data_IF_040329218136
#
_entry.id   IF_040329218136
#
_cell.length_a   1.000
_cell.length_b   1.000
_cell.length_c   1.000
_cell.angle_alpha   90.00
_cell.angle_beta   90.00
_cell.angle_gamma   90.00
#
_symmetry.space_group_name_H-M   'P 1'
#
loop_
_entity.id
_entity.type
_entity.pdbx_description
1 polymer ?
#
# COMPACT_ATOMS: atom_id res chain seq x y z
N UNK A 1 1.41 7.75 -29.44
CA UNK A 1 1.16 7.97 -27.81
C UNK A 1 2.76 8.19 -28.14
N UNK A 2 3.29 9.13 -27.00
CA UNK A 2 4.76 9.42 -26.88
C UNK A 2 4.86 9.08 -25.49
N UNK A 3 6.31 7.69 -25.28
CA UNK A 3 6.64 7.54 -24.42
C UNK A 3 7.87 8.00 -23.97
N UNK A 4 7.93 8.51 -22.17
CA UNK A 4 8.84 9.37 -22.32
C UNK A 4 9.96 8.42 -21.55
N UNK A 5 11.14 8.83 -22.18
CA UNK A 5 12.24 8.42 -21.40
C UNK A 5 12.03 8.07 -19.67
N UNK A 6 12.87 7.26 -19.03
CA UNK A 6 13.12 6.89 -17.89
C UNK A 6 13.24 8.09 -17.00
N UNK A 7 14.65 8.90 -17.60
CA UNK A 7 14.95 10.51 -17.31
C UNK A 7 13.92 11.09 -17.26
N UNK A 8 13.05 11.43 -18.13
CA UNK A 8 12.08 12.07 -17.97
C UNK A 8 10.76 12.03 -17.49
N UNK A 9 10.86 10.60 -16.38
CA UNK A 9 9.45 10.05 -15.38
C UNK A 9 9.97 9.69 -14.37
N UNK A 10 8.44 10.88 -13.82
CA UNK A 10 8.82 10.41 -11.88
C UNK A 10 8.80 9.24 -11.35
N UNK A 11 7.88 8.45 -12.25
CA UNK A 11 7.80 7.03 -11.07
C UNK A 11 8.25 5.85 -12.39
N UNK A 12 8.72 5.17 -12.31
CA UNK A 12 9.03 3.65 -12.71
C UNK A 12 7.50 3.27 -12.89
N UNK A 13 6.82 2.85 -12.12
CA UNK A 13 5.52 2.54 -11.97
C UNK A 13 4.45 3.40 -10.55
N UNK A 14 3.48 3.60 -11.47
CA UNK A 14 2.14 4.43 -10.60
C UNK A 14 1.15 3.06 -10.83
N UNK A 15 0.80 2.68 -9.78
CA UNK A 15 -0.43 1.80 -10.02
C UNK A 15 -1.73 2.47 -9.28
N UNK A 16 -2.92 2.14 -9.69
CA UNK A 16 -4.32 2.63 -9.12
C UNK A 16 -5.03 1.33 -8.69
N UNK A 17 -5.86 1.29 -7.49
CA UNK A 17 -6.36 0.37 -7.10
C UNK A 17 -6.76 0.31 -5.75
N UNK A 18 -6.97 -0.72 -5.19
CA UNK A 18 -7.53 -0.49 -3.45
C UNK A 18 -6.83 -1.36 -2.63
N UNK A 19 -6.40 -1.15 -1.62
CA UNK A 19 -5.89 -1.71 -0.57
C UNK A 19 -6.45 -2.23 0.42
N UNK A 20 -5.58 -3.38 1.27
CA UNK A 20 -6.91 -4.18 2.10
C UNK A 20 -5.53 -3.92 3.49
N UNK A 21 -6.62 -4.20 4.74
CA UNK A 21 -6.09 -5.06 5.70
C UNK A 21 -6.52 -6.16 5.81
N UNK A 22 -5.16 -7.13 6.35
CA UNK A 22 -6.17 -8.68 6.67
C UNK A 22 -5.63 -8.72 8.25
N UNK A 23 -6.35 -8.83 8.63
CA UNK A 23 -6.16 -9.29 10.67
C UNK A 23 -6.28 -11.04 10.72
N UNK A 24 -5.20 -11.11 11.11
CA UNK A 24 -4.74 -12.76 11.18
C UNK A 24 -4.93 -12.98 13.14
N UNK A 25 -5.21 -13.93 13.57
CA UNK A 25 -4.37 -14.13 14.53
C UNK A 25 -3.84 -15.19 14.55
N UNK A 26 -2.57 -14.55 15.58
CA UNK A 26 -1.22 -15.14 15.57
C UNK A 26 -1.16 -17.29 15.90
N UNK A 27 -0.59 -17.73 15.08
CA UNK A 27 -0.65 -19.34 15.30
C UNK A 27 -1.72 -20.14 14.75
N UNK A 28 -2.02 -19.33 13.77
CA UNK A 28 -3.44 -19.97 13.08
C UNK A 28 -4.88 -19.94 14.38
N UNK A 29 -5.11 -19.60 15.22
CA UNK A 29 -5.43 -19.49 15.83
C UNK A 29 -7.18 -19.22 15.45
N UNK A 30 -8.24 -19.54 16.25
CA UNK A 30 -9.57 -18.77 15.69
C UNK A 30 -9.93 -17.35 15.59
N UNK A 31 -10.04 -16.81 15.27
CA UNK A 31 -10.54 -15.19 15.55
C UNK A 31 -10.93 -15.03 16.48
N UNK A 32 -12.38 -15.60 16.48
CA UNK A 32 -13.21 -15.79 18.26
C UNK A 32 -12.49 -15.23 19.57
N UNK A 33 -11.29 -16.28 19.12
CA UNK A 33 -10.78 -16.73 20.48
C UNK A 33 -9.30 -15.87 20.56
N UNK A 34 -9.25 -14.92 19.65
CA UNK A 34 -7.72 -14.32 19.98
C UNK A 34 -8.17 -12.81 20.47
N UNK A 35 -6.74 -12.64 21.52
CA UNK A 35 -7.00 -11.17 22.36
C UNK A 35 -5.87 -10.14 21.00
N UNK A 36 -5.53 -10.77 20.25
CA UNK A 36 -4.63 -9.85 19.41
C UNK A 36 -4.56 -10.73 17.88
N UNK A 37 -4.15 -9.68 17.05
CA UNK A 37 -4.20 -10.15 15.98
C UNK A 37 -2.71 -9.55 15.22
N UNK A 38 -2.23 -9.59 14.41
CA UNK A 38 -1.32 -9.51 12.91
C UNK A 38 -2.01 -8.80 12.27
N UNK A 39 -1.25 -7.79 11.87
CA UNK A 39 -1.57 -6.43 10.95
C UNK A 39 -1.26 -6.66 9.94
N UNK A 40 -1.79 -6.92 8.62
CA UNK A 40 -1.27 -7.19 7.15
C UNK A 40 -1.52 -6.52 6.33
N UNK A 41 -0.54 -5.28 5.92
CA UNK A 41 -1.64 -4.44 4.31
C UNK A 41 -1.50 -5.36 2.79
N UNK A 42 -2.31 -4.88 2.31
CA UNK A 42 -1.99 -6.11 0.89
C UNK A 42 -3.22 -5.36 -0.21
N UNK A 43 -3.34 -5.92 -1.31
CA UNK A 43 -4.09 -5.49 -2.23
C UNK A 43 -3.22 -5.70 -3.69
N UNK A 44 -4.02 -6.12 -4.70
CA UNK A 44 -3.10 -6.88 -5.83
C UNK A 44 -2.32 -5.41 -6.45
N UNK A 45 -2.65 -4.26 -7.03
CA UNK A 45 -1.86 -3.32 -7.50
C UNK A 45 -1.16 -2.86 -6.17
N UNK A 46 -1.52 -2.82 -4.71
CA UNK A 46 -0.27 -2.11 -3.61
C UNK A 46 0.15 -2.61 -3.61
N UNK A 47 0.28 -4.40 -3.97
CA UNK A 47 1.65 -5.43 -3.55
C UNK A 47 2.66 -4.98 -4.44
N UNK A 48 2.18 -5.13 -5.68
CA UNK A 48 3.01 -4.95 -6.83
C UNK A 48 4.46 -3.59 -6.77
N UNK A 49 3.24 -2.34 -6.20
CA UNK A 49 4.09 -1.09 -6.02
C UNK A 49 5.08 -1.64 -4.72
N UNK A 50 4.53 -1.63 -3.67
CA UNK A 50 5.05 -2.10 -2.65
C UNK A 50 6.64 -2.76 -3.09
N UNK A 51 6.23 -4.06 -3.71
CA UNK A 51 7.48 -5.30 -3.96
C UNK A 51 8.73 -4.06 -5.40
N UNK A 52 7.93 -3.81 -5.49
CA UNK A 52 9.00 -2.99 -6.80
C UNK A 52 9.68 -1.77 -5.88
N UNK A 53 9.17 -0.99 -4.81
CA UNK A 53 10.01 -0.16 -3.99
C UNK A 53 10.80 -0.66 -3.61
N UNK A 54 10.37 -2.07 -2.95
CA UNK A 54 11.55 -2.53 -1.99
C UNK A 54 12.22 -2.62 -2.99
N UNK A 55 12.40 -3.19 -4.04
CA UNK A 55 13.85 -3.36 -5.18
C UNK A 55 14.21 -2.33 -5.76
N UNK A 56 14.03 -1.05 -5.23
CA UNK A 56 14.29 0.22 -5.45
C UNK A 56 14.15 1.01 -6.87
N UNK A 57 13.17 0.57 -6.85
CA UNK A 57 12.41 1.34 -8.02
C UNK A 57 11.25 2.90 -7.72
N UNK A 58 10.86 3.41 -8.35
CA UNK A 58 10.41 4.73 -8.09
C UNK A 58 9.00 4.39 -8.20
N UNK A 59 8.14 4.28 -7.22
CA UNK A 59 6.97 3.58 -7.21
C UNK A 59 6.05 4.74 -6.24
N UNK A 60 4.18 4.79 -7.39
CA UNK A 60 3.19 5.73 -6.26
C UNK A 60 2.55 4.52 -6.64
N UNK A 61 1.41 4.97 -5.51
CA UNK A 61 0.12 4.39 -5.68
C UNK A 61 -0.92 5.63 -5.57
N UNK A 62 -1.96 5.03 -6.44
CA UNK A 62 -3.53 6.17 -6.48
C UNK A 62 -4.43 5.08 -5.58
N UNK A 63 -5.21 5.75 -4.62
CA UNK A 63 -6.34 4.99 -4.05
C UNK A 63 -7.09 6.17 -3.06
N UNK A 64 -8.22 5.30 -2.59
CA UNK A 64 -8.84 6.22 -1.71
C UNK A 64 -8.88 5.52 -0.06
N UNK A 65 -8.64 6.13 0.65
CA UNK A 65 -8.59 5.50 1.78
C UNK A 65 -9.09 6.19 3.24
N UNK A 66 -9.44 5.94 3.87
CA UNK A 66 -10.55 6.11 4.98
C UNK A 66 -9.72 7.15 6.33
N UNK A 67 -9.84 8.30 5.73
CA UNK A 67 -9.00 9.40 6.97
C UNK A 67 -9.39 8.60 8.40
N UNK A 68 -8.40 7.98 9.10
CA UNK A 68 -8.50 7.71 10.10
C UNK A 68 -7.56 6.17 10.52
N UNK A 69 -7.70 6.28 11.55
CA UNK A 69 -5.95 5.21 11.73
C UNK A 69 -5.78 3.86 11.47
N UNK A 70 -7.25 3.56 10.66
CA UNK A 70 -6.76 2.25 10.30
C UNK A 70 -6.33 2.75 8.99
N UNK A 71 -6.96 3.54 8.23
CA UNK A 71 -6.37 4.05 6.89
C UNK A 71 -4.87 4.39 6.99
N UNK A 72 -4.76 5.16 7.90
CA UNK A 72 -2.98 5.56 8.36
C UNK A 72 -2.52 4.13 8.20
N UNK A 73 -2.51 3.35 8.31
CA UNK A 73 -1.93 2.27 9.05
C UNK A 73 -1.62 1.53 7.52
N UNK A 74 -2.47 1.47 6.46
CA UNK A 74 -1.86 1.52 4.81
C UNK A 74 -0.88 2.65 4.55
N UNK A 75 -1.33 3.80 4.79
CA UNK A 75 -0.53 5.49 4.05
C UNK A 75 0.94 5.50 5.36
N UNK A 76 0.88 4.62 5.82
CA UNK A 76 2.40 4.59 6.36
C UNK A 76 3.33 3.48 6.36
N UNK A 77 2.71 2.11 5.74
CA UNK A 77 2.88 1.36 5.84
C UNK A 77 3.80 0.79 4.47
N UNK A 78 2.77 1.79 3.35
CA UNK A 78 4.00 2.20 1.84
C UNK A 78 4.90 3.33 1.83
N UNK A 79 4.72 4.19 2.70
CA UNK A 79 5.76 5.13 3.29
C UNK A 79 6.85 4.63 3.57
N UNK A 80 6.80 3.62 4.42
CA UNK A 80 8.15 3.41 4.93
C UNK A 80 9.00 2.44 4.14
N UNK A 81 8.52 1.92 3.11
CA UNK A 81 9.62 1.36 1.85
C UNK A 81 9.19 2.46 0.88
N UNK A 82 9.01 3.69 0.54
CA UNK A 82 9.26 4.99 -0.44
C UNK A 82 8.12 4.58 -0.83
N UNK A 83 7.34 4.13 -1.57
CA UNK A 83 5.67 4.00 -2.54
C UNK A 83 5.11 5.71 -2.19
N UNK A 84 5.48 6.33 -2.92
CA UNK A 84 4.98 7.91 -2.77
C UNK A 84 3.25 7.50 -2.91
N UNK A 85 2.64 8.15 -1.87
CA UNK A 85 1.18 8.08 -1.12
C UNK A 85 0.64 9.71 -1.31
N UNK A 86 1.22 10.50 -2.27
CA UNK A 86 0.85 11.84 -1.67
C UNK A 86 -0.12 12.03 -3.14
N UNK A 87 -1.18 10.97 -3.99
CA UNK A 87 -1.76 11.15 -4.67
C UNK A 87 -2.98 10.09 -3.83
N UNK A 88 -2.98 9.72 -3.09
CA UNK A 88 -3.65 8.97 -2.35
C UNK A 88 -4.69 10.11 -1.50
N UNK A 89 -5.94 9.45 -1.57
CA UNK A 89 -7.18 10.70 -1.46
C UNK A 89 -8.02 9.72 0.15
N UNK A 90 -7.36 10.83 0.88
CA UNK A 90 -7.79 10.60 2.65
C UNK A 90 -9.62 10.94 2.36
N UNK A 91 -10.42 10.22 2.53
CA UNK A 91 -11.79 10.98 2.73
C UNK A 91 -12.46 10.64 4.16
N UNK A 92 -12.89 11.50 4.61
CA UNK A 92 -13.69 10.84 5.87
C UNK A 92 -14.60 9.79 6.28
#
# INVERSE_FOLDING_TARGET
>A
MKIKDVKDSRFDLMSLGESMIRLSPPGHGRIEFSPTFEVWVGGGEYNVAYALARLGARTGFLSRLVDNPVGRIVLNHGRAVGVDMTHVVMAK
#
